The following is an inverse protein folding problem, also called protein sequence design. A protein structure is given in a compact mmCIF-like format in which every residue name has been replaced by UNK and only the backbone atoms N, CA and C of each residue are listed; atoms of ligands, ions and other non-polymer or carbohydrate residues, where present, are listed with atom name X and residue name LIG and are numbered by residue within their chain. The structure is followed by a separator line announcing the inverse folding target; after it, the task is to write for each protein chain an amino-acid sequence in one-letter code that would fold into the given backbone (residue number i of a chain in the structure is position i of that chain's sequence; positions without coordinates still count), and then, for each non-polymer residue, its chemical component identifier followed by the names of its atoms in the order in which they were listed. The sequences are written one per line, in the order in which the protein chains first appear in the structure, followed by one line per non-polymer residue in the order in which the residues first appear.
data_IF_147837396469
#
_entry.id   IF_147837396469
#
_cell.length_a   1.000
_cell.length_b   1.000
_cell.length_c   1.000
_cell.angle_alpha   90.00
_cell.angle_beta   90.00
_cell.angle_gamma   90.00
#
_symmetry.space_group_name_H-M   'P 1'
#
loop_
_entity.id
_entity.type
_entity.pdbx_description
1 polymer ?
#
# COMPACT_ATOMS: atom_id res chain seq x y z
N UNK A 1 -18.03 -23.71 12.47
CA UNK A 1 -16.85 -22.93 13.41
C UNK A 1 -15.93 -23.72 12.48
N UNK A 2 -16.16 -24.62 12.10
CA UNK A 2 -14.56 -25.54 10.94
C UNK A 2 -14.56 -25.03 9.96
N UNK A 3 -15.72 -24.30 9.11
CA UNK A 3 -16.10 -23.92 7.78
C UNK A 3 -15.51 -22.38 7.54
N UNK A 4 -15.78 -21.73 8.79
CA UNK A 4 -15.59 -20.45 9.12
C UNK A 4 -13.84 -20.20 9.69
N UNK A 5 -13.30 -21.10 10.34
CA UNK A 5 -12.13 -20.97 10.38
C UNK A 5 -11.33 -21.52 9.02
N UNK A 6 -11.36 -22.45 8.68
CA UNK A 6 -10.63 -22.78 7.50
C UNK A 6 -10.91 -21.53 6.55
N UNK A 7 -11.53 -20.89 6.11
CA UNK A 7 -12.00 -19.50 5.33
C UNK A 7 -10.51 -18.52 5.72
N UNK A 8 -10.70 -18.36 7.51
CA UNK A 8 -9.42 -17.57 7.64
C UNK A 8 -8.45 -18.19 7.62
N UNK A 9 -8.11 -19.45 7.56
CA UNK A 9 -7.24 -20.15 7.54
C UNK A 9 -6.61 -19.71 5.90
N UNK A 10 -7.15 -19.89 4.70
CA UNK A 10 -7.17 -19.82 3.80
C UNK A 10 -6.61 -18.57 3.20
N UNK A 11 -7.40 -17.18 3.79
CA UNK A 11 -6.82 -15.92 3.30
C UNK A 11 -6.02 -16.32 4.43
N UNK A 12 -5.39 -16.82 5.50
CA UNK A 12 -3.84 -15.68 6.04
C UNK A 12 -3.01 -16.57 4.89
N UNK A 13 -3.09 -17.68 4.32
CA UNK A 13 -2.09 -18.32 3.33
C UNK A 13 -2.19 -17.27 1.96
N UNK A 14 -3.07 -16.78 1.46
CA UNK A 14 -3.57 -16.57 0.36
C UNK A 14 -2.67 -14.88 0.20
N UNK A 15 -2.75 -14.05 1.81
CA UNK A 15 -1.90 -13.16 1.83
C UNK A 15 -0.30 -13.40 1.85
N UNK A 16 0.23 -14.64 2.15
CA UNK A 16 1.03 -15.18 1.56
C UNK A 16 2.42 -14.31 0.59
N UNK A 17 1.33 -14.44 -0.54
CA UNK A 17 1.41 -14.26 -1.66
C UNK A 17 2.14 -12.99 -2.32
N UNK A 18 1.77 -11.45 -1.44
CA UNK A 18 2.29 -10.33 -1.50
C UNK A 18 3.63 -9.92 -1.30
N UNK A 19 4.40 -11.13 -0.45
CA UNK A 19 5.85 -11.48 -0.53
C UNK A 19 6.49 -11.20 -1.81
N UNK A 20 5.59 -11.99 -2.60
CA UNK A 20 6.25 -12.53 -4.14
C UNK A 20 6.12 -10.88 -5.05
N UNK A 21 5.35 -9.85 -4.58
CA UNK A 21 5.28 -8.74 -5.29
C UNK A 21 6.17 -8.03 -5.05
N UNK A 22 6.89 -7.57 -5.90
CA UNK A 22 8.14 -6.56 -6.33
C UNK A 22 8.35 -4.91 -6.45
N UNK A 23 8.33 -4.35 -5.38
CA UNK A 23 8.04 -2.64 -5.74
C UNK A 23 9.41 -2.16 -6.70
N UNK A 24 9.22 -1.42 -8.06
CA UNK A 24 10.49 -0.55 -8.22
C UNK A 24 11.32 0.09 -7.67
N UNK A 25 10.86 -0.03 -6.05
CA UNK A 25 12.26 0.89 -4.97
C UNK A 25 12.82 -0.09 -4.31
N UNK A 26 14.02 0.22 -4.46
CA UNK A 26 15.07 -0.21 -3.36
C UNK A 26 15.44 -0.38 -1.93
N UNK A 27 15.78 -1.22 -1.68
CA UNK A 27 16.16 -1.35 -0.17
C UNK A 27 17.27 -0.16 0.51
N UNK A 28 16.76 0.09 1.50
CA UNK A 28 18.27 1.21 1.73
C UNK A 28 19.72 1.07 1.81
N UNK A 29 19.50 -0.11 1.97
CA UNK A 29 21.41 -0.62 1.70
C UNK A 29 21.39 -1.04 0.45
N UNK A 30 21.16 -0.33 -0.69
CA UNK A 30 21.25 -0.51 -1.83
C UNK A 30 21.23 -2.48 -2.45
N UNK A 31 20.31 -3.12 -1.55
CA UNK A 31 19.93 -4.03 -2.14
C UNK A 31 19.30 -4.72 -2.92
N UNK A 32 18.11 -5.92 -2.86
CA UNK A 32 17.17 -6.39 -3.99
C UNK A 32 16.46 -4.80 -3.65
N UNK A 33 14.83 -4.86 -4.90
CA UNK A 33 13.98 -4.24 -4.48
C UNK A 33 13.48 -4.46 -3.06
N UNK A 34 12.22 -4.12 -2.76
CA UNK A 34 11.54 -4.24 -1.86
C UNK A 34 10.60 -5.16 -2.27
N UNK A 35 9.37 -6.01 -1.29
CA UNK A 35 8.28 -6.46 -1.59
C UNK A 35 6.76 -5.93 -0.91
N UNK A 36 5.61 -5.40 -1.59
CA UNK A 36 4.45 -4.87 -0.46
C UNK A 36 4.36 -5.28 0.47
N UNK A 37 4.87 -6.92 1.24
CA UNK A 37 4.77 -6.65 2.59
C UNK A 37 5.61 -6.31 3.46
N UNK A 38 7.13 -5.65 2.85
CA UNK A 38 7.90 -5.09 3.49
C UNK A 38 7.29 -3.47 3.75
N UNK A 39 7.05 -3.12 2.61
CA UNK A 39 6.33 -1.66 2.65
C UNK A 39 4.96 -1.42 3.42
N UNK A 40 4.18 -2.41 3.62
CA UNK A 40 2.83 -2.58 4.45
C UNK A 40 3.91 -2.19 5.78
N UNK A 41 4.63 -3.21 6.44
CA UNK A 41 5.03 -3.00 7.12
C UNK A 41 6.07 -2.29 7.99
N UNK A 42 6.69 -1.65 7.19
CA UNK A 42 7.73 -0.47 7.18
C UNK A 42 6.75 1.14 7.61
N UNK A 43 5.70 0.93 6.46
CA UNK A 43 4.63 1.97 6.80
C UNK A 43 3.62 2.16 8.43
N UNK A 44 3.43 0.92 8.28
CA UNK A 44 2.72 0.56 9.79
C UNK A 44 3.51 1.09 11.25
N UNK A 45 4.83 1.12 10.85
CA UNK A 45 6.01 1.63 11.73
C UNK A 45 6.19 3.22 12.07
N UNK A 46 6.36 3.47 10.83
CA UNK A 46 6.39 4.68 10.46
C UNK A 46 4.89 5.78 11.03
N UNK A 47 3.65 5.17 10.88
CA UNK A 47 2.73 5.73 11.37
C UNK A 47 2.69 5.93 12.97
N UNK A 48 3.20 4.42 13.86
CA UNK A 48 3.02 4.29 15.03
C UNK A 48 4.46 5.91 15.47
N UNK A 49 5.40 6.53 14.49
CA UNK A 49 5.99 7.01 15.28
C UNK A 49 6.00 8.76 14.28
N UNK A 50 5.08 8.76 13.56
CA UNK A 50 4.97 10.23 12.70
C UNK A 50 3.49 10.69 13.12
N UNK A 51 2.49 10.03 13.71
CA UNK A 51 0.68 10.41 13.62
C UNK A 51 1.04 11.73 14.66
N UNK A 52 1.95 11.61 15.71
CA UNK A 52 1.96 12.78 16.10
C UNK A 52 2.23 14.38 15.11
N UNK A 53 2.81 13.91 13.67
CA UNK A 53 2.82 15.29 12.85
C UNK A 53 1.10 14.89 11.97
N UNK A 54 0.31 14.72 11.95
CA UNK A 54 -0.71 14.78 11.26
C UNK A 54 -1.37 15.56 11.62
N UNK A 55 -1.95 16.94 10.20
CA UNK A 55 -2.58 17.64 10.73
C UNK A 55 -4.17 17.67 10.94
N UNK A 56 -4.57 16.82 11.43
CA UNK A 56 -5.70 16.40 12.17
C UNK A 56 -5.81 15.19 13.16
N UNK A 57 -6.66 14.97 14.27
CA UNK A 57 -6.52 14.18 15.11
C UNK A 57 -7.15 12.63 13.90
N UNK A 58 -6.14 11.61 14.19
CA UNK A 58 -6.09 10.66 13.40
C UNK A 58 -6.42 8.96 14.82
N UNK A 59 -7.26 8.12 14.36
CA UNK A 59 -7.09 6.80 14.81
C UNK A 59 -6.05 6.07 14.34
N UNK A 60 -4.93 6.08 15.10
CA UNK A 60 -3.58 5.31 14.81
C UNK A 60 -3.65 3.82 14.58
N UNK A 61 -4.77 3.09 14.97
CA UNK A 61 -4.53 1.60 14.61
C UNK A 61 -5.67 1.09 13.45
N UNK A 62 -6.28 2.64 13.16
CA UNK A 62 -7.39 2.35 12.09
C UNK A 62 -6.73 2.21 10.84
N UNK A 63 -5.28 3.20 10.89
CA UNK A 63 -4.79 3.81 9.75
C UNK A 63 -3.20 2.72 9.84
N UNK A 64 -3.35 1.97 10.45
CA UNK A 64 -2.33 0.43 10.35
C UNK A 64 -3.21 -0.37 9.87
N UNK A 65 -4.26 -0.40 9.75
CA UNK A 65 -5.13 -1.38 9.93
C UNK A 65 -5.10 -1.22 8.01
N UNK A 66 -5.68 0.11 7.74
CA UNK A 66 -5.77 0.46 6.21
C UNK A 66 -4.44 0.08 5.63
N UNK A 67 -2.79 0.57 6.37
CA UNK A 67 -1.91 0.34 5.39
C UNK A 67 -1.40 -1.10 5.22
N UNK A 68 -2.17 -1.78 6.51
CA UNK A 68 -1.51 -3.26 6.13
C UNK A 68 -2.38 -4.39 5.41
N UNK A 69 -3.16 -3.69 4.77
CA UNK A 69 -4.39 -4.14 3.63
C UNK A 69 -4.30 -3.75 2.51
N UNK A 70 -3.88 -2.26 2.08
CA UNK A 70 -4.39 -1.40 1.10
C UNK A 70 -3.40 -2.45 -0.27
N UNK A 71 -2.52 -2.93 -0.26
CA UNK A 71 -1.61 -3.39 -1.56
C UNK A 71 -1.75 -4.97 -1.75
N UNK A 72 -2.77 -5.62 -0.43
CA UNK A 72 -3.34 -6.86 -1.06
C UNK A 72 -3.88 -7.57 -2.38
N UNK A 73 -4.27 -6.29 -2.78
CA UNK A 73 -4.94 -6.08 -3.95
C UNK A 73 -3.76 -6.57 -5.12
N UNK A 74 -2.76 -6.20 -5.18
CA UNK A 74 -1.76 -6.50 -5.74
C UNK A 74 -1.10 -7.84 -5.83
N UNK A 75 -1.68 -8.64 -5.15
CA UNK A 75 -1.56 -10.44 -5.46
C UNK A 75 -2.37 -10.81 -6.58
N UNK A 76 -3.58 -9.79 -7.10
CA UNK A 76 -3.79 -10.48 -8.57
C UNK A 76 -4.01 -9.00 -9.35
N UNK A 77 -3.64 -7.74 -9.07
CA UNK A 77 -3.57 -6.81 -10.36
C UNK A 77 -1.94 -6.58 -10.60
N UNK A 78 -1.28 -6.92 -9.38
CA UNK A 78 0.68 -6.63 -9.69
C UNK A 78 0.56 -4.96 -9.34
N UNK A 79 1.79 -5.35 -8.70
CA UNK A 79 2.44 -3.54 -8.15
C UNK A 79 2.51 -2.41 -9.68
N UNK A 80 1.48 -1.64 -9.85
CA UNK A 80 1.97 -0.50 -10.84
C UNK A 80 2.40 0.80 -10.14
N UNK A 81 3.86 0.96 -11.15
CA UNK A 81 4.72 1.70 -10.77
C UNK A 81 4.14 3.16 -10.89
N UNK A 82 4.39 4.01 -9.84
CA UNK A 82 3.84 5.29 -9.45
C UNK A 82 3.80 6.12 -10.87
N UNK A 83 4.72 5.97 -11.93
CA UNK A 83 5.32 7.27 -12.51
C UNK A 83 4.81 5.89 -14.26
N UNK A 84 3.85 4.95 -14.33
CA UNK A 84 3.86 4.07 -15.68
C UNK A 84 2.31 4.64 -15.38
N UNK A 85 2.25 6.06 -16.49
CA UNK A 85 1.15 6.43 -16.98
C UNK A 85 -0.13 5.65 -17.64
N UNK A 86 0.79 4.14 -18.44
CA UNK A 86 0.10 3.11 -19.30
C UNK A 86 -0.92 2.38 -18.10
N UNK A 87 0.02 1.66 -17.19
CA UNK A 87 -0.59 1.10 -16.23
C UNK A 87 -1.17 1.48 -15.70
N UNK A 88 -1.61 2.72 -15.05
CA UNK A 88 -2.45 3.28 -14.43
C UNK A 88 -4.27 3.56 -15.33
N UNK A 89 -4.00 3.50 -16.15
CA UNK A 89 -5.03 3.58 -16.86
C UNK A 89 -6.32 2.33 -16.74
N UNK A 90 -5.97 1.20 -16.32
CA UNK A 90 -6.32 -0.17 -15.91
C UNK A 90 -6.39 -0.34 -14.66
N UNK A 91 -5.83 0.23 -13.97
CA UNK A 91 -5.24 -0.51 -12.26
C UNK A 91 -6.24 -0.01 -11.91
N UNK A 92 -7.21 0.95 -11.85
CA UNK A 92 -8.44 1.39 -10.95
C UNK A 92 -9.22 -0.09 -11.11
N UNK A 93 -9.80 -0.67 -12.09
CA UNK A 93 -10.19 -1.89 -12.50
C UNK A 93 -9.67 -3.20 -12.70
N UNK A 94 -8.38 -3.17 -12.24
CA UNK A 94 -7.86 -4.54 -11.67
C UNK A 94 -7.79 -4.54 -10.28
N UNK A 95 -7.39 -3.48 -9.37
CA UNK A 95 -7.39 -3.92 -8.14
C UNK A 95 -8.61 -4.08 -7.04
N UNK A 96 -9.90 -3.57 -8.01
CA UNK A 96 -11.33 -3.42 -8.17
C UNK A 96 -11.69 -5.00 -7.97
N UNK A 97 -11.11 -5.70 -9.04
CA UNK A 97 -11.60 -7.06 -9.28
C UNK A 97 -10.92 -8.16 -7.97
N UNK A 98 -9.57 -7.50 -7.94
CA UNK A 98 -8.41 -7.98 -7.39
C UNK A 98 -9.43 -8.18 -5.71
N UNK A 99 -9.82 -6.70 -5.48
CA UNK A 99 -10.48 -6.69 -3.74
C UNK A 99 -12.03 -7.60 -4.00
N UNK A 100 -12.42 -7.64 -4.72
CA UNK A 100 -14.02 -8.76 -4.48
C UNK A 100 -13.54 -9.85 -4.89
N UNK A 101 -12.07 -10.17 -5.14
CA UNK A 101 -11.77 -11.46 -5.18
C UNK A 101 -10.98 -12.10 -3.75
N UNK A 102 -9.99 -11.01 -3.24
CA UNK A 102 -9.22 -11.38 -2.23
C UNK A 102 -10.16 -11.46 -1.21
N UNK A 103 -11.19 -10.22 -0.48
CA UNK A 103 -11.58 -10.11 0.89
C UNK A 103 -12.63 -10.54 0.58
N UNK A 104 -13.15 -11.39 -0.79
CA UNK A 104 -14.39 -12.19 -0.80
C UNK A 104 -13.78 -13.82 -0.40
N UNK A 105 -13.11 -14.19 -0.09
CA UNK A 105 -12.15 -15.07 0.48
C UNK A 105 -12.76 -15.76 2.09
N UNK A 106 -12.78 -14.59 2.81
CA UNK A 106 -12.88 -14.15 3.99
C UNK A 106 -14.61 -14.67 4.18
N UNK A 107 -14.90 -14.68 5.35
CA UNK A 107 -16.62 -14.72 5.96
C UNK A 107 -16.74 -13.35 5.79
N UNK A 108 -18.29 -12.97 5.64
CA UNK A 108 -18.59 -12.16 4.58
C UNK A 108 -18.36 -10.56 5.29
N UNK A 109 -18.66 -10.61 6.86
CA UNK A 109 -18.10 -9.47 7.85
C UNK A 109 -17.39 -9.34 8.21
N UNK A 110 -16.13 -10.05 7.83
CA UNK A 110 -15.05 -9.75 8.07
C UNK A 110 -14.60 -9.49 6.48
N UNK A 111 -14.71 -10.16 5.58
CA UNK A 111 -14.72 -9.89 3.81
C UNK A 111 -14.88 -8.06 3.36
N UNK A 112 -16.01 -8.38 4.54
CA UNK A 112 -16.54 -6.68 4.05
C UNK A 112 -15.78 -5.40 5.09
N UNK A 113 -15.47 -5.51 5.73
CA UNK A 113 -14.87 -4.77 7.24
C UNK A 113 -13.23 -4.46 6.50
N UNK A 114 -12.68 -5.44 5.72
CA UNK A 114 -11.43 -5.15 4.96
C UNK A 114 -11.71 -4.46 3.59
N UNK A 115 -12.45 -4.51 2.59
CA UNK A 115 -12.99 -3.79 1.61
C UNK A 115 -13.52 -2.97 2.22
N UNK A 116 -13.81 -2.58 3.09
CA UNK A 116 -14.60 -1.16 3.23
C UNK A 116 -13.08 -0.34 3.88
N UNK A 117 -12.31 -0.50 4.48
CA UNK A 117 -11.20 0.11 4.69
C UNK A 117 -10.49 0.22 3.85
N UNK A 118 -10.00 -0.78 2.52
CA UNK A 118 -9.14 -0.74 1.34
C UNK A 118 -10.11 0.60 0.68
N UNK A 119 -11.45 0.41 0.35
CA UNK A 119 -12.02 1.53 0.05
C UNK A 119 -11.93 3.72 0.98
N UNK A 120 -11.75 3.00 1.80
CA UNK A 120 -11.37 3.91 2.67
C UNK A 120 -10.31 4.93 2.25
N UNK A 121 -8.71 3.56 2.04
CA UNK A 121 -8.12 4.32 1.38
C UNK A 121 -7.82 4.93 0.20
N UNK A 122 -8.83 4.11 -0.64
CA UNK A 122 -8.50 4.92 -2.65
C UNK A 122 -9.75 6.35 -2.02
N UNK A 123 -10.42 6.10 -1.19
CA UNK A 123 -11.19 7.72 -1.04
C UNK A 123 -10.34 8.56 -1.07
N UNK A 124 -9.49 8.62 -0.17
CA UNK A 124 -8.84 9.72 0.62
C UNK A 124 -9.39 10.71 1.21
N UNK A 125 -10.59 10.04 2.14
CA UNK A 125 -11.86 11.22 2.36
C UNK A 125 -11.37 11.31 3.81
N UNK A 126 -11.16 10.69 4.65
CA UNK A 126 -11.14 10.84 6.58
C UNK A 126 -9.40 11.12 6.61
N UNK A 127 -9.35 11.80 7.91
CA UNK A 127 -7.69 12.31 7.46
C UNK A 127 -6.77 10.70 8.07
N UNK A 128 -7.83 9.60 8.50
CA UNK A 128 -6.77 8.47 8.36
C UNK A 128 -6.45 8.50 7.13
N UNK A 129 -7.55 8.21 5.78
CA UNK A 129 -6.71 8.01 4.79
C UNK A 129 -6.19 8.86 4.15
N UNK A 130 -6.19 10.25 4.30
CA UNK A 130 -4.99 10.96 3.68
C UNK A 130 -3.32 10.61 4.55
N UNK A 131 -3.67 10.51 5.90
CA UNK A 131 -2.56 10.56 6.26
C UNK A 131 -1.92 9.29 5.89
N UNK A 132 -2.17 8.18 5.82
CA UNK A 132 -2.25 6.93 4.94
C UNK A 132 -1.63 6.75 4.00
N UNK A 133 -1.65 8.17 3.04
CA UNK A 133 -1.50 8.05 1.58
C UNK A 133 -0.25 8.83 1.51
N UNK A 134 -0.25 9.66 2.46
CA UNK A 134 1.04 10.57 2.99
C UNK A 134 2.06 9.34 3.27
N UNK A 135 2.47 8.34 4.42
CA UNK A 135 3.00 7.32 4.50
C UNK A 135 3.34 6.72 3.20
N UNK A 136 2.37 6.37 2.35
CA UNK A 136 2.68 5.40 1.15
C UNK A 136 3.58 6.62 -0.24
N UNK A 137 2.75 7.19 0.43
CA UNK A 137 4.23 8.65 -0.52
C UNK A 137 5.47 8.37 -0.20
N UNK A 138 5.19 8.74 1.20
CA UNK A 138 6.77 9.22 2.36
C UNK A 138 8.08 7.80 2.26
N UNK A 139 7.25 7.15 2.14
CA UNK A 139 8.23 5.83 2.41
C UNK A 139 8.75 5.77 0.99
N UNK A 140 8.28 5.24 -0.19
CA UNK A 140 9.45 5.28 -1.33
C UNK A 140 10.94 6.49 -1.47
N UNK A 141 9.87 7.41 -1.03
CA UNK A 141 10.80 9.05 -1.09
C UNK A 141 11.89 8.85 -0.28
N UNK A 142 11.85 8.08 0.79
CA UNK A 142 13.07 8.07 2.15
C UNK A 142 13.82 6.99 1.48
N UNK A 143 13.70 5.71 1.21
CA UNK A 143 14.48 4.93 0.15
C UNK A 143 14.70 4.97 -0.81
N UNK A 144 14.47 5.99 -1.98
CA UNK A 144 15.05 6.42 -3.08
C UNK A 144 16.10 7.80 -2.36
N UNK A 145 16.00 8.51 -1.05
CA UNK A 145 16.98 9.81 -0.91
C UNK A 145 18.13 8.72 -0.34
N UNK A 146 17.89 7.49 0.44
CA UNK A 146 19.04 6.57 1.01
C UNK A 146 19.59 5.90 -0.17
N UNK A 147 19.38 6.00 -1.35
CA UNK A 147 19.46 5.10 -2.55
C UNK A 147 20.64 5.60 -3.80
N UNK A 148 20.87 7.13 -3.50
CA UNK A 148 20.69 7.98 -4.29
C UNK A 148 19.48 8.24 -5.68
N UNK A 149 18.48 8.04 -5.49
CA UNK A 149 17.68 8.06 -6.46
C UNK A 149 17.97 6.90 -7.30
N UNK A 150 18.11 6.22 -6.89
CA UNK A 150 18.50 4.81 -7.71
C UNK A 150 17.37 4.21 -8.76
N UNK A 151 16.16 3.88 -8.14
CA UNK A 151 15.18 3.16 -8.95
C UNK A 151 14.31 4.61 -9.41
N UNK A 152 14.82 5.47 -8.95
CA UNK A 152 14.51 7.19 -10.56
C UNK A 152 15.44 6.93 -11.45
N UNK A 153 16.39 6.67 -10.72
CA UNK A 153 17.36 6.46 -12.64
C UNK A 153 17.25 5.64 -13.52
N UNK A 154 16.97 4.53 -12.42
CA UNK A 154 16.44 3.49 -13.33
C UNK A 154 15.51 3.80 -14.49
N UNK A 155 14.38 4.43 -13.85
CA UNK A 155 13.19 4.50 -14.83
C UNK A 155 13.09 5.64 -15.41
N UNK A 156 14.42 6.95 -15.19
CA UNK A 156 13.97 8.04 -16.47
C UNK A 156 13.31 9.16 -15.46
N UNK A 157 12.76 8.95 -13.60
CA UNK A 157 11.61 9.66 -13.67
C UNK A 157 12.56 11.00 -13.26
N UNK A 158 11.74 11.95 -13.56
CA UNK A 158 11.93 13.46 -13.07
C UNK A 158 11.72 14.30 -12.03
N UNK A 159 12.73 15.14 -11.62
CA UNK A 159 11.98 15.96 -10.21
C UNK A 159 10.64 16.18 -10.27
N UNK A 160 10.48 17.15 -11.64
CA UNK A 160 9.02 17.34 -11.64
C UNK A 160 7.50 16.47 -11.74
N UNK A 161 8.01 15.15 -11.84
CA UNK A 161 7.61 14.15 -11.41
C UNK A 161 6.75 13.93 -9.93
N UNK A 162 8.50 13.67 -9.52
CA UNK A 162 8.54 13.44 -7.96
C UNK A 162 8.06 14.75 -7.07
N UNK A 163 7.41 15.91 -7.42
CA UNK A 163 7.04 17.22 -7.31
C UNK A 163 5.74 17.01 -7.40
N UNK A 164 5.15 16.74 -8.37
CA UNK A 164 3.89 16.11 -8.59
C UNK A 164 3.23 15.49 -7.51
N UNK A 165 3.72 14.28 -7.81
CA UNK A 165 3.23 12.95 -7.04
C UNK A 165 3.04 13.48 -5.50
N UNK A 166 3.97 14.04 -4.87
CA UNK A 166 4.00 14.60 -3.41
C UNK A 166 3.52 15.53 -3.36
N UNK A 167 2.91 16.45 -4.18
CA UNK A 167 2.43 18.15 -4.11
C UNK A 167 1.36 17.99 -2.70
N UNK A 168 0.53 17.06 -2.66
CA UNK A 168 -0.50 17.02 -1.37
C UNK A 168 -0.07 16.64 -0.09
N UNK A 169 1.69 16.22 0.45
CA UNK A 169 2.11 15.70 1.19
C UNK A 169 2.48 16.74 2.13
N UNK A 170 2.19 17.87 2.05
CA UNK A 170 2.44 18.72 2.87
C UNK A 170 1.53 19.15 3.65
#
# INVERSE_FOLDING_TARGET
MEERLKRQLDFALEIDKEKNIFRQTHLSGHGRNENDAEHAWHMAIMTMLLSEYANEPIDVLHTIGMLLIHDLVEIDAGDTYAYDEEGKKTQADREKKAADRIYGLLPEEQGKMLYDLWLEFEAQKTPEAKFARVMDNLQPMMLNAATDGKAWVEHGVHLAQIMKRNEHTA
#
